data_IF_466102836003
#
_entry.id   IF_466102836003
#
_cell.length_a   1.000
_cell.length_b   1.000
_cell.length_c   1.000
_cell.angle_alpha   90.00
_cell.angle_beta   90.00
_cell.angle_gamma   90.00
#
_symmetry.space_group_name_H-M   'P 1'
#
loop_
_entity.id
_entity.type
_entity.pdbx_description
1 polymer ?
#
# COMPACT_ATOMS: atom_id res chain seq x y z
N UNK A 1 -16.60 -27.43 -88.53
CA UNK A 1 -17.43 -26.85 -87.26
C UNK A 1 -16.77 -27.74 -86.31
N UNK A 2 -15.72 -26.86 -85.28
CA UNK A 2 -14.72 -27.03 -84.34
C UNK A 2 -15.29 -26.34 -83.16
N UNK A 3 -15.93 -27.91 -81.91
CA UNK A 3 -16.15 -27.63 -79.89
C UNK A 3 -15.30 -27.19 -79.68
N UNK A 4 -15.42 -25.95 -79.19
CA UNK A 4 -14.64 -25.79 -77.93
C UNK A 4 -15.22 -26.14 -76.53
N UNK A 5 -14.26 -26.68 -76.04
CA UNK A 5 -14.76 -27.43 -74.35
C UNK A 5 -14.32 -26.32 -73.81
N UNK A 6 -15.33 -25.25 -72.95
CA UNK A 6 -14.59 -24.57 -71.69
C UNK A 6 -14.94 -25.59 -70.98
N UNK A 7 -13.24 -25.63 -70.00
CA UNK A 7 -13.54 -26.83 -68.55
C UNK A 7 -13.82 -25.74 -67.61
N UNK A 8 -14.61 -25.59 -66.77
CA UNK A 8 -14.76 -24.65 -65.67
C UNK A 8 -13.52 -25.53 -64.23
N UNK A 9 -12.41 -24.42 -63.86
CA UNK A 9 -11.88 -25.06 -62.93
C UNK A 9 -12.68 -24.36 -61.74
N UNK A 10 -12.91 -25.20 -60.90
CA UNK A 10 -13.56 -24.55 -59.49
C UNK A 10 -12.61 -24.87 -58.56
N UNK A 11 -12.50 -23.60 -57.90
CA UNK A 11 -10.96 -23.28 -56.71
C UNK A 11 -11.89 -23.50 -55.63
N UNK A 12 -11.39 -24.58 -55.22
CA UNK A 12 -12.51 -24.38 -53.86
C UNK A 12 -11.68 -23.67 -52.72
N UNK A 13 -11.49 -22.42 -52.51
CA UNK A 13 -11.33 -21.65 -51.26
C UNK A 13 -11.71 -22.68 -49.68
N UNK A 14 -10.63 -23.22 -48.97
CA UNK A 14 -10.91 -23.76 -47.95
C UNK A 14 -10.41 -22.65 -47.03
N UNK A 15 -11.86 -22.30 -46.47
CA UNK A 15 -11.65 -21.76 -45.11
C UNK A 15 -10.89 -21.91 -43.89
N UNK A 16 -9.72 -22.04 -43.53
CA UNK A 16 -9.78 -22.67 -42.51
C UNK A 16 -9.86 -21.69 -41.47
N UNK A 17 -10.84 -22.51 -40.63
CA UNK A 17 -11.56 -21.45 -39.27
C UNK A 17 -10.19 -21.81 -38.44
N UNK A 18 -9.29 -20.65 -38.06
CA UNK A 18 -8.54 -20.94 -37.05
C UNK A 18 -9.41 -20.64 -35.87
N UNK A 19 -9.36 -21.94 -35.03
CA UNK A 19 -10.06 -21.71 -33.64
C UNK A 19 -8.89 -20.68 -33.00
N UNK A 20 -9.66 -19.74 -32.71
CA UNK A 20 -8.66 -18.68 -31.30
C UNK A 20 -8.27 -19.57 -30.44
N UNK A 21 -7.38 -19.83 -29.80
CA UNK A 21 -6.90 -20.53 -28.82
C UNK A 21 -7.40 -19.80 -27.64
N UNK A 22 -7.74 -20.95 -26.76
CA UNK A 22 -8.78 -20.01 -25.22
C UNK A 22 -8.19 -19.34 -24.73
N UNK A 23 -8.29 -17.96 -23.62
CA UNK A 23 -7.56 -17.09 -23.67
C UNK A 23 -6.83 -18.04 -21.90
N UNK A 24 -5.80 -17.09 -21.71
CA UNK A 24 -4.89 -17.34 -20.54
C UNK A 24 -6.09 -16.79 -19.22
N UNK A 25 -6.26 -17.64 -18.15
CA UNK A 25 -6.90 -17.58 -17.35
C UNK A 25 -6.43 -16.92 -16.07
N UNK A 26 -5.96 -15.80 -15.95
CA UNK A 26 -5.40 -15.11 -14.60
C UNK A 26 -6.25 -14.65 -13.01
N UNK A 27 -6.68 -15.83 -12.69
CA UNK A 27 -7.43 -16.21 -11.47
C UNK A 27 -6.62 -15.13 -10.22
N UNK A 28 -7.03 -14.03 -9.50
CA UNK A 28 -6.78 -12.85 -8.37
C UNK A 28 -8.40 -13.43 -7.85
N UNK A 29 -7.09 -13.68 -5.93
CA UNK A 29 -8.64 -13.37 -4.76
C UNK A 29 -7.95 -12.76 -4.22
N UNK A 30 -8.80 -11.79 -3.58
CA UNK A 30 -8.81 -10.75 -2.38
C UNK A 30 -9.18 -11.26 -1.31
N UNK A 31 -8.12 -11.36 -0.44
CA UNK A 31 -8.14 -11.67 0.94
C UNK A 31 -8.23 -10.40 2.18
N UNK A 32 -9.38 -10.16 2.85
CA UNK A 32 -9.37 -9.38 4.30
C UNK A 32 -10.26 -8.90 4.54
N UNK A 33 -10.43 -8.49 5.78
CA UNK A 33 -11.33 -8.85 7.11
C UNK A 33 -12.19 -7.89 7.04
N UNK A 34 -14.00 -8.19 7.65
CA UNK A 34 -15.01 -7.41 7.13
C UNK A 34 -14.95 -5.88 8.33
N UNK A 35 -13.86 -5.89 9.30
CA UNK A 35 -13.68 -5.45 10.29
C UNK A 35 -13.89 -3.56 9.70
N UNK A 36 -14.58 -3.29 10.03
CA UNK A 36 -14.80 -1.52 9.94
C UNK A 36 -13.79 -0.77 11.32
N UNK A 37 -12.61 -0.22 10.37
CA UNK A 37 -11.74 0.41 11.29
C UNK A 37 -12.91 1.63 11.68
N UNK A 38 -13.40 1.56 12.80
CA UNK A 38 -14.08 2.78 13.71
C UNK A 38 -12.73 4.22 13.43
N UNK A 39 -12.82 5.08 12.60
CA UNK A 39 -12.28 6.59 12.83
C UNK A 39 -12.79 7.59 13.60
N UNK A 40 -12.20 8.24 14.28
CA UNK A 40 -12.46 9.07 15.52
C UNK A 40 -13.47 10.15 14.34
N UNK A 41 -12.84 10.36 13.18
CA UNK A 41 -13.85 11.07 12.54
C UNK A 41 -14.97 10.58 11.53
N UNK A 42 -16.35 11.21 12.05
CA UNK A 42 -17.46 10.81 11.57
C UNK A 42 -17.94 10.70 9.98
N UNK A 43 -16.88 11.74 9.52
CA UNK A 43 -17.05 12.18 8.09
C UNK A 43 -16.28 11.34 7.03
N UNK A 44 -15.03 10.70 8.09
CA UNK A 44 -14.39 10.10 7.49
C UNK A 44 -14.13 7.99 7.69
N UNK A 45 -15.31 8.00 7.86
CA UNK A 45 -15.49 6.48 7.68
C UNK A 45 -15.11 5.67 6.59
N UNK A 46 -14.03 4.64 6.77
CA UNK A 46 -13.54 3.84 6.11
C UNK A 46 -14.78 3.27 5.30
N UNK A 47 -14.61 2.81 3.85
CA UNK A 47 -15.62 2.60 3.20
C UNK A 47 -16.04 0.91 3.01
N UNK A 48 -16.98 0.10 3.29
CA UNK A 48 -16.86 -1.17 3.51
C UNK A 48 -16.23 -1.81 1.78
N UNK A 49 -16.28 -0.99 0.89
CA UNK A 49 -15.27 -1.84 -0.26
C UNK A 49 -13.88 -1.49 -0.67
N UNK A 50 -13.52 -0.40 0.58
CA UNK A 50 -11.82 0.18 0.64
C UNK A 50 -11.17 -1.65 0.13
N UNK A 51 -9.79 -1.03 -0.48
CA UNK A 51 -9.47 -1.94 -1.03
C UNK A 51 -9.58 -2.31 -2.26
N UNK A 52 -10.55 -3.58 -1.88
CA UNK A 52 -11.31 -4.50 -3.33
C UNK A 52 -12.10 -2.84 -4.26
N UNK A 53 -12.45 -1.78 -3.98
CA UNK A 53 -12.61 -1.48 -5.52
C UNK A 53 -11.43 -0.45 -6.07
N UNK A 54 -10.18 -0.69 -5.44
CA UNK A 54 -8.99 -0.22 -6.36
C UNK A 54 -8.40 -1.73 -7.26
N UNK A 55 -9.00 -2.89 -6.53
CA UNK A 55 -8.79 -4.31 -7.32
C UNK A 55 -9.49 -4.16 -8.54
N UNK A 56 -11.07 -4.29 -7.89
CA UNK A 56 -11.97 -3.84 -9.60
C UNK A 56 -11.20 -3.40 -10.44
N UNK A 57 -11.12 -2.27 -10.15
CA UNK A 57 -10.47 -0.77 -11.22
C UNK A 57 -9.05 -1.24 -12.16
N UNK A 58 -8.37 -1.90 -11.41
CA UNK A 58 -6.97 -2.98 -11.87
C UNK A 58 -7.63 -3.76 -12.76
N UNK A 59 -8.61 -5.20 -12.67
CA UNK A 59 -9.28 -6.07 -13.35
C UNK A 59 -9.86 -5.38 -14.60
N UNK A 60 -10.45 -4.52 -14.59
CA UNK A 60 -10.74 -3.34 -15.55
C UNK A 60 -9.84 -3.29 -16.86
N UNK A 61 -9.08 -2.49 -16.23
CA UNK A 61 -7.78 -2.15 -16.80
C UNK A 61 -6.55 -3.05 -17.34
N UNK A 62 -6.37 -4.03 -16.60
CA UNK A 62 -5.89 -5.21 -16.97
C UNK A 62 -6.66 -6.02 -18.30
N UNK A 63 -7.81 -5.82 -17.95
CA UNK A 63 -8.53 -6.79 -19.29
C UNK A 63 -9.08 -5.99 -20.77
N UNK A 64 -8.57 -4.11 -20.10
CA UNK A 64 -8.57 -3.92 -21.50
C UNK A 64 -7.35 -4.04 -22.37
N UNK A 65 -6.64 -4.42 -22.02
CA UNK A 65 -4.92 -4.64 -22.59
C UNK A 65 -5.35 -6.30 -22.90
N UNK A 66 -5.31 -7.22 -22.30
CA UNK A 66 -5.66 -8.60 -21.83
C UNK A 66 -6.46 -9.43 -23.37
N UNK A 67 -7.65 -8.18 -23.89
CA UNK A 67 -8.42 -8.46 -25.02
C UNK A 67 -7.29 -8.86 -25.97
N UNK A 68 -6.24 -7.88 -26.14
CA UNK A 68 -5.01 -7.72 -27.17
C UNK A 68 -4.15 -8.99 -27.29
N UNK A 69 -3.86 -9.69 -25.88
CA UNK A 69 -2.95 -10.74 -25.61
C UNK A 69 -3.45 -11.78 -25.35
N UNK A 70 -5.17 -12.44 -25.36
CA UNK A 70 -5.79 -13.44 -25.32
C UNK A 70 -5.68 -13.63 -24.07
N UNK A 71 -5.39 -12.90 -22.72
CA UNK A 71 -5.48 -12.86 -21.70
C UNK A 71 -6.53 -12.07 -20.85
N UNK A 72 -7.23 -12.78 -19.71
CA UNK A 72 -8.58 -12.65 -18.99
C UNK A 72 -8.16 -12.80 -17.77
N UNK A 73 -8.22 -11.81 -17.18
CA UNK A 73 -8.23 -11.55 -15.25
C UNK A 73 -9.31 -11.35 -14.82
N UNK A 74 -9.58 -12.47 -13.64
CA UNK A 74 -11.05 -12.16 -12.75
C UNK A 74 -10.62 -12.32 -11.34
N UNK A 75 -11.66 -11.35 -10.48
CA UNK A 75 -11.30 -11.21 -9.19
C UNK A 75 -12.21 -12.16 -7.90
N UNK A 76 -12.13 -12.58 -7.32
CA UNK A 76 -12.78 -13.44 -5.82
C UNK A 76 -12.39 -13.09 -5.28
N UNK A 77 -13.97 -12.22 -4.58
CA UNK A 77 -13.63 -11.36 -3.11
C UNK A 77 -14.12 -12.46 -1.85
N UNK A 78 -13.08 -12.29 -0.72
CA UNK A 78 -13.29 -12.81 0.25
C UNK A 78 -13.03 -12.00 1.58
N UNK A 79 -14.25 -11.64 2.55
CA UNK A 79 -13.54 -11.14 3.72
C UNK A 79 -14.24 -12.28 4.66
N UNK A 80 -13.08 -12.17 5.86
CA UNK A 80 -13.10 -12.63 6.90
C UNK A 80 -13.72 -11.50 7.81
N UNK A 81 -15.21 -12.59 8.40
CA UNK A 81 -15.74 -11.70 9.92
C UNK A 81 -14.58 -12.48 11.07
N UNK A 82 -14.80 -11.45 12.15
CA UNK A 82 -13.95 -12.14 13.54
C UNK A 82 -14.24 -13.61 13.94
N UNK A 83 -13.25 -14.23 13.96
CA UNK A 83 -13.17 -15.72 14.95
C UNK A 83 -12.90 -16.59 13.51
N UNK A 84 -13.24 -16.16 11.90
CA UNK A 84 -12.81 -16.65 10.80
C UNK A 84 -11.66 -17.11 10.85
N UNK A 85 -11.02 -18.57 10.23
CA UNK A 85 -10.00 -19.15 10.16
C UNK A 85 -9.28 -18.47 8.57
N UNK A 86 -8.13 -17.60 8.94
CA UNK A 86 -7.78 -16.78 7.38
C UNK A 86 -6.61 -17.85 6.41
N UNK A 87 -6.71 -19.06 8.02
CA UNK A 87 -5.40 -20.24 6.52
C UNK A 87 -6.59 -21.06 6.06
N UNK A 88 -7.33 -21.30 6.42
CA UNK A 88 -8.77 -21.91 5.84
C UNK A 88 -9.04 -21.20 4.30
N UNK A 89 -9.55 -19.81 4.79
CA UNK A 89 -9.87 -19.07 3.67
C UNK A 89 -8.56 -18.81 2.88
N UNK A 90 -7.61 -18.87 3.17
CA UNK A 90 -6.19 -18.47 2.17
C UNK A 90 -6.18 -19.84 1.53
N UNK A 91 -6.45 -21.21 1.84
CA UNK A 91 -6.11 -21.97 0.80
C UNK A 91 -7.40 -22.08 0.32
N UNK A 92 -8.58 -22.25 0.38
CA UNK A 92 -9.92 -22.50 -0.29
C UNK A 92 -9.64 -21.35 -1.46
N UNK A 93 -9.27 -20.42 -1.28
CA UNK A 93 -9.32 -18.73 -2.21
C UNK A 93 -7.99 -19.30 -3.46
N UNK A 94 -7.11 -20.17 -2.62
CA UNK A 94 -5.91 -20.45 -3.74
C UNK A 94 -6.24 -21.63 -4.56
N UNK A 95 -7.40 -22.26 -3.96
CA UNK A 95 -7.78 -23.57 -5.27
C UNK A 95 -8.21 -23.22 -6.35
N UNK A 96 -8.86 -21.60 -6.20
CA UNK A 96 -9.00 -21.18 -7.90
C UNK A 96 -8.01 -19.84 -8.44
N UNK A 97 -7.30 -19.54 -7.56
CA UNK A 97 -6.68 -18.25 -7.40
C UNK A 97 -5.30 -18.71 -7.68
N UNK A 98 -4.17 -18.38 -8.66
CA UNK A 98 -2.66 -18.68 -8.49
C UNK A 98 -1.91 -17.46 -7.62
N UNK A 99 -2.98 -16.27 -7.56
CA UNK A 99 -2.14 -14.76 -6.78
C UNK A 99 -3.52 -14.02 -6.02
N UNK A 100 -3.03 -13.76 -4.80
CA UNK A 100 -4.04 -13.19 -3.49
C UNK A 100 -3.65 -11.97 -3.19
N UNK A 101 -4.47 -10.71 -3.15
CA UNK A 101 -3.95 -9.68 -2.47
C UNK A 101 -4.42 -9.84 -1.27
N UNK A 102 -3.83 -9.52 -0.30
CA UNK A 102 -3.94 -9.88 1.23
C UNK A 102 -4.22 -8.52 1.94
N UNK A 103 -5.18 -8.10 2.41
CA UNK A 103 -5.84 -7.20 3.37
C UNK A 103 -5.66 -7.25 5.00
N UNK A 104 -4.62 -7.55 5.68
CA UNK A 104 -4.53 -8.31 6.20
C UNK A 104 -4.02 -7.78 7.61
N UNK A 105 -3.65 -7.93 9.02
CA UNK A 105 -2.89 -7.71 10.11
C UNK A 105 -1.76 -8.59 9.99
N UNK A 106 -0.41 -8.35 10.42
CA UNK A 106 0.56 -8.94 10.04
C UNK A 106 0.55 -10.21 10.71
N UNK A 107 0.11 -10.91 11.50
CA UNK A 107 0.02 -12.09 11.84
C UNK A 107 -1.19 -13.13 11.42
N UNK A 108 -2.13 -12.53 10.83
CA UNK A 108 -3.27 -13.11 9.44
C UNK A 108 -2.48 -13.32 8.35
N UNK A 109 -1.73 -12.30 7.96
CA UNK A 109 -1.15 -12.61 6.59
C UNK A 109 0.04 -13.61 6.76
N UNK A 110 0.78 -13.45 8.36
CA UNK A 110 1.49 -14.88 8.22
C UNK A 110 1.23 -16.31 8.36
N UNK A 111 0.05 -15.99 8.49
CA UNK A 111 -0.89 -17.42 8.76
C UNK A 111 -1.04 -18.06 7.40
N UNK A 112 -1.83 -16.60 6.77
CA UNK A 112 -2.06 -17.13 4.78
C UNK A 112 -0.71 -17.72 4.29
N UNK A 113 0.13 -16.62 4.63
CA UNK A 113 1.18 -17.02 3.64
C UNK A 113 2.05 -18.43 3.82
N UNK A 114 2.06 -18.45 5.45
CA UNK A 114 2.56 -20.28 5.74
C UNK A 114 2.34 -21.09 5.13
N UNK A 115 0.22 -20.78 5.09
CA UNK A 115 -0.84 -21.84 4.66
C UNK A 115 -0.57 -22.00 3.42
N UNK A 116 0.31 -21.18 2.44
CA UNK A 116 0.17 -21.45 1.42
C UNK A 116 2.06 -21.00 0.55
N UNK A 117 2.53 -21.94 1.65
CA UNK A 117 3.75 -22.22 1.08
C UNK A 117 4.47 -23.00 -0.16
N UNK A 118 3.53 -24.10 -0.11
CA UNK A 118 4.10 -25.38 -0.71
C UNK A 118 2.98 -25.29 -1.73
N UNK A 119 2.01 -24.31 -2.21
CA UNK A 119 0.89 -24.26 -3.05
C UNK A 119 1.29 -23.91 -4.51
N UNK A 120 2.83 -23.05 -4.12
CA UNK A 120 2.93 -22.12 -5.37
C UNK A 120 2.54 -20.70 -5.63
N UNK A 121 1.39 -20.58 -4.53
CA UNK A 121 0.19 -19.40 -4.50
C UNK A 121 1.55 -18.03 -4.19
N UNK A 122 1.35 -16.91 -4.55
CA UNK A 122 2.34 -15.69 -4.57
C UNK A 122 0.74 -14.95 -3.94
N UNK A 123 1.58 -14.36 -2.81
CA UNK A 123 0.88 -13.13 -1.94
C UNK A 123 0.94 -11.93 -2.29
N UNK A 124 0.07 -11.08 -2.29
CA UNK A 124 0.42 -9.17 -2.03
C UNK A 124 -0.39 -9.13 -1.08
N UNK A 125 0.40 -8.51 -0.33
CA UNK A 125 0.64 -7.70 0.75
C UNK A 125 0.08 -6.32 0.75
N UNK A 126 -1.71 -6.09 0.71
CA UNK A 126 -1.38 -4.67 0.19
C UNK A 126 -1.96 -4.08 1.75
N UNK A 127 -2.20 -4.37 2.80
CA UNK A 127 -2.39 -3.77 4.06
C UNK A 127 -1.44 -3.58 5.19
N UNK A 128 -0.75 -4.91 5.18
CA UNK A 128 0.22 -4.57 6.67
C UNK A 128 1.59 -3.64 6.51
N UNK A 129 1.46 -2.60 7.32
CA UNK A 129 2.82 -1.94 7.12
C UNK A 129 4.24 -2.60 8.12
N UNK A 130 3.84 -3.62 8.98
CA UNK A 130 4.31 -3.74 9.85
C UNK A 130 5.90 -4.11 8.95
N UNK A 131 6.76 -3.25 10.07
CA UNK A 131 8.49 -3.93 9.53
C UNK A 131 9.25 -5.44 9.55
N UNK A 132 8.70 -5.84 10.77
CA UNK A 132 8.89 -7.55 10.69
C UNK A 132 8.57 -8.01 9.19
N UNK A 133 7.31 -7.93 8.74
CA UNK A 133 7.10 -8.70 7.71
C UNK A 133 8.35 -8.89 6.74
N UNK A 134 8.98 -7.68 6.57
CA UNK A 134 10.31 -7.67 5.33
C UNK A 134 11.86 -7.91 6.12
N UNK A 135 11.63 -7.85 7.31
CA UNK A 135 12.99 -8.53 8.10
C UNK A 135 12.64 -9.80 9.15
N UNK A 136 12.73 -9.76 10.04
CA UNK A 136 12.76 -11.67 10.70
C UNK A 136 11.49 -12.35 10.04
N UNK A 137 10.16 -11.83 9.90
CA UNK A 137 9.18 -12.73 9.24
C UNK A 137 8.92 -12.86 7.94
N UNK A 138 9.59 -12.43 7.09
CA UNK A 138 9.85 -12.23 5.79
C UNK A 138 9.25 -13.67 5.07
N UNK A 139 8.89 -13.91 4.00
CA UNK A 139 8.08 -15.05 3.57
C UNK A 139 8.62 -15.29 1.96
N UNK A 140 9.25 -15.91 1.27
CA UNK A 140 9.54 -15.92 0.15
C UNK A 140 8.34 -16.19 -1.06
N UNK A 141 7.34 -16.23 -0.32
CA UNK A 141 6.04 -16.57 -1.20
C UNK A 141 4.98 -14.94 -1.08
N UNK A 142 5.67 -13.89 -0.49
CA UNK A 142 4.72 -12.68 -0.25
C UNK A 142 5.87 -11.61 -1.10
N UNK A 143 4.89 -10.44 -1.51
CA UNK A 143 5.00 -9.22 -2.34
C UNK A 143 4.65 -8.51 -1.74
N UNK A 144 5.22 -6.93 -1.37
CA UNK A 144 4.80 -6.32 -0.30
C UNK A 144 4.48 -4.91 -1.12
N UNK A 145 3.44 -4.59 -0.98
CA UNK A 145 3.14 -3.26 -2.59
C UNK A 145 2.76 -2.41 -0.96
N UNK A 146 1.99 -2.51 0.16
CA UNK A 146 2.04 -1.45 1.00
C UNK A 146 3.64 -1.12 1.80
N UNK A 147 3.48 0.31 2.13
CA UNK A 147 5.13 0.46 2.53
C UNK A 147 5.09 -0.05 3.75
N UNK A 148 6.37 0.50 4.30
CA UNK A 148 6.68 -0.43 5.57
C UNK A 148 6.47 1.26 6.92
N UNK A 149 6.16 1.11 8.17
CA UNK A 149 6.33 2.12 9.09
C UNK A 149 7.63 2.91 9.37
N UNK A 150 8.90 1.96 8.69
CA UNK A 150 9.94 3.01 8.37
C UNK A 150 10.24 3.26 7.25
N UNK A 151 9.75 3.09 6.20
CA UNK A 151 9.65 4.27 4.79
C UNK A 151 8.62 4.93 5.04
N UNK A 152 7.46 4.95 6.19
CA UNK A 152 6.79 6.47 6.17
C UNK A 152 7.78 6.73 7.00
N UNK A 153 7.88 6.77 8.01
CA UNK A 153 8.99 7.68 9.21
C UNK A 153 10.68 7.73 8.36
N UNK A 154 10.82 7.40 7.69
CA UNK A 154 11.70 7.97 7.20
C UNK A 154 11.64 9.01 5.51
N UNK A 155 10.52 8.86 5.37
CA UNK A 155 9.77 9.78 4.34
C UNK A 155 9.67 11.10 5.07
N UNK A 156 8.90 10.86 5.63
CA UNK A 156 8.54 12.26 6.79
C UNK A 156 10.20 12.70 7.47
N UNK A 157 10.96 12.30 8.17
CA UNK A 157 12.05 12.69 8.60
C UNK A 157 12.78 13.49 7.57
N UNK A 158 13.39 12.95 6.34
CA UNK A 158 13.98 13.50 5.17
C UNK A 158 13.11 15.14 5.09
N UNK A 159 11.56 15.21 4.79
CA UNK A 159 11.40 16.31 4.38
C UNK A 159 11.66 17.41 5.80
N UNK A 160 11.40 16.92 7.12
CA UNK A 160 11.39 17.48 7.89
C UNK A 160 12.69 18.15 8.17
N UNK A 161 13.78 17.06 8.12
CA UNK A 161 15.48 18.14 8.48
C UNK A 161 15.73 19.10 7.06
N UNK A 162 15.33 19.00 5.90
CA UNK A 162 15.05 19.74 4.70
C UNK A 162 14.77 20.97 5.20
N UNK A 163 13.69 20.65 5.79
CA UNK A 163 12.95 22.07 5.93
C UNK A 163 13.96 22.70 7.37
N UNK A 164 14.76 22.25 7.78
CA UNK A 164 15.59 22.74 9.21
C UNK A 164 14.80 22.19 10.13
N UNK A 165 13.75 21.65 10.27
CA UNK A 165 12.88 21.77 12.02
C UNK A 165 13.68 20.30 12.39
N UNK A 166 14.61 20.38 12.46
CA UNK A 166 15.62 19.19 13.57
C UNK A 166 15.35 18.76 15.17
N UNK A 167 14.88 19.84 15.73
CA UNK A 167 14.36 19.80 17.08
C UNK A 167 12.31 18.85 17.07
N UNK A 168 12.28 17.93 17.49
CA UNK A 168 11.22 17.45 17.41
C UNK A 168 10.69 17.06 19.28
N UNK A 169 9.47 17.49 19.21
CA UNK A 169 8.46 17.02 20.41
C UNK A 169 7.92 15.80 19.82
N UNK A 170 8.13 14.73 20.39
CA UNK A 170 7.75 13.01 19.75
C UNK A 170 6.21 13.16 21.52
N UNK A 171 5.29 12.76 20.46
CA UNK A 171 4.02 12.46 21.57
C UNK A 171 3.69 10.82 21.13
N UNK A 172 3.33 9.84 22.09
CA UNK A 172 3.53 8.75 21.57
C UNK A 172 1.81 8.02 22.29
N UNK A 173 0.82 7.34 21.65
CA UNK A 173 -0.56 6.78 21.86
C UNK A 173 0.19 5.41 22.69
N UNK A 174 -0.40 5.05 23.72
CA UNK A 174 -0.49 3.69 24.57
C UNK A 174 -0.74 2.68 23.80
N UNK A 175 -1.36 2.44 22.86
CA UNK A 175 -1.63 1.28 22.06
C UNK A 175 -0.02 0.79 21.75
N UNK A 176 0.02 -0.78 20.97
CA UNK A 176 1.09 -1.20 20.68
C UNK A 176 1.48 -0.58 19.03
N UNK A 177 0.49 -0.57 18.36
CA UNK A 177 1.16 0.13 17.36
C UNK A 177 1.93 1.77 17.07
N UNK A 178 1.26 2.26 18.28
CA UNK A 178 1.66 3.32 18.51
C UNK A 178 3.13 3.36 18.90
N UNK A 179 3.61 2.38 19.70
CA UNK A 179 4.42 2.18 19.93
C UNK A 179 5.95 1.92 18.94
N UNK A 180 5.19 0.85 18.63
CA UNK A 180 5.38 0.77 16.89
C UNK A 180 6.25 2.05 16.07
N UNK A 181 5.24 2.75 15.59
CA UNK A 181 5.44 3.65 15.33
C UNK A 181 6.59 4.67 15.76
N UNK A 182 6.31 5.10 16.91
CA UNK A 182 7.43 5.83 17.77
C UNK A 182 8.85 4.93 17.72
N UNK A 183 9.14 3.87 17.76
CA UNK A 183 10.25 2.84 17.36
C UNK A 183 11.10 3.92 16.23
N UNK A 184 10.26 3.52 15.13
CA UNK A 184 10.72 4.26 13.87
C UNK A 184 10.68 5.32 13.65
N UNK A 185 10.04 6.04 14.27
CA UNK A 185 10.19 7.80 14.11
C UNK A 185 11.52 8.33 15.12
N UNK A 186 11.95 7.62 15.86
CA UNK A 186 13.42 7.64 16.77
C UNK A 186 14.83 7.06 15.95
N UNK A 187 14.12 6.25 15.29
CA UNK A 187 15.46 5.50 14.38
C UNK A 187 15.30 6.71 13.37
N UNK A 188 14.36 6.84 12.79
CA UNK A 188 14.63 7.76 11.52
C UNK A 188 15.09 9.32 11.45
N UNK A 189 14.83 9.83 13.25
CA UNK A 189 15.17 11.17 13.58
C UNK A 189 17.13 10.72 13.87
N UNK A 190 17.36 9.50 14.44
CA UNK A 190 18.66 9.45 14.67
C UNK A 190 19.70 9.61 13.25
N UNK A 191 18.81 8.63 12.22
CA UNK A 191 19.56 8.25 10.59
C UNK A 191 19.57 9.65 9.78
N UNK A 192 18.64 10.69 10.15
CA UNK A 192 18.73 12.24 9.28
C UNK A 192 19.05 13.08 9.94
N UNK A 193 19.80 12.97 11.56
CA UNK A 193 20.66 13.73 12.25
C UNK A 193 19.44 14.84 12.77
N UNK A 194 18.01 14.32 13.18
CA UNK A 194 17.24 15.01 14.11
C UNK A 194 17.25 14.65 15.91
N UNK A 195 16.85 15.74 16.71
CA UNK A 195 17.12 15.18 17.91
C UNK A 195 15.67 15.33 18.31
N UNK A 196 15.06 14.21 19.09
CA UNK A 196 13.75 14.24 20.02
C UNK A 196 14.70 15.13 21.69
N UNK A 197 13.94 16.20 21.47
CA UNK A 197 13.75 16.96 22.55
C UNK A 197 13.20 16.79 23.65
N UNK A 198 12.17 16.22 23.66
CA UNK A 198 10.46 16.06 24.72
C UNK A 198 10.45 14.69 24.14
N UNK A 199 9.91 13.50 24.75
CA UNK A 199 9.02 12.51 24.48
C UNK A 199 7.81 12.53 25.62
N UNK A 200 6.58 11.77 25.01
CA UNK A 200 5.38 12.24 25.87
C UNK A 200 4.72 10.80 25.35
N UNK A 201 4.01 10.21 26.39
CA UNK A 201 2.97 9.12 26.56
C UNK A 201 1.92 9.49 26.23
N UNK A 202 1.08 9.62 25.95
CA UNK A 202 -0.57 9.80 25.69
C UNK A 202 -1.60 8.23 26.41
N UNK A 203 -1.72 8.51 27.10
CA UNK A 203 -2.89 7.11 27.67
C UNK A 203 -3.91 7.38 27.27
N UNK A 204 -4.64 6.47 26.56
CA UNK A 204 -5.62 6.27 26.06
C UNK A 204 -6.63 5.31 27.67
N UNK A 205 -7.50 6.08 28.14
CA UNK A 205 -8.20 6.17 29.42
C UNK A 205 -9.33 5.38 29.30
N UNK A 206 -9.68 5.03 27.52
CA UNK A 206 -10.88 4.37 27.20
C UNK A 206 -12.33 5.05 27.24
N UNK A 207 -11.87 6.90 27.81
CA UNK A 207 -13.23 7.57 28.06
C UNK A 207 -13.80 8.11 26.66
N UNK A 208 -15.34 8.42 26.82
CA UNK A 208 -15.73 8.48 25.56
C UNK A 208 -14.95 9.80 24.29
N UNK A 209 -14.61 8.85 23.52
CA UNK A 209 -13.92 9.83 22.80
C UNK A 209 -15.12 10.62 21.89
N UNK A 210 -16.17 10.44 22.01
CA UNK A 210 -17.57 11.26 21.19
C UNK A 210 -18.74 12.00 21.42
N UNK A 211 -18.78 11.76 23.21
CA UNK A 211 -19.75 12.02 23.94
C UNK A 211 -19.29 13.00 25.14
N UNK A 212 -20.30 13.98 25.20
CA UNK A 212 -20.30 15.11 26.02
C UNK A 212 -20.58 15.17 27.39
N UNK A 213 -20.60 13.68 27.91
CA UNK A 213 -21.00 12.91 29.34
C UNK A 213 -19.99 13.09 30.06
N UNK A 214 -19.79 14.50 30.82
CA UNK A 214 -19.19 14.80 31.56
C UNK A 214 -17.29 14.70 32.13
N UNK A 215 -17.14 13.39 30.96
CA UNK A 215 -15.60 12.87 30.90
C UNK A 215 -14.62 14.38 30.33
N UNK A 216 -13.94 14.86 30.81
CA UNK A 216 -12.71 15.28 30.25
C UNK A 216 -12.31 15.32 28.62
N UNK A 217 -12.69 15.70 27.61
CA UNK A 217 -12.67 15.99 26.64
C UNK A 217 -10.76 15.58 26.52
N UNK A 218 -10.47 14.63 24.78
CA UNK A 218 -9.20 14.73 24.70
C UNK A 218 -8.83 16.19 24.27
N UNK A 219 -9.56 16.37 23.08
CA UNK A 219 -9.72 18.02 22.55
C UNK A 219 -9.27 19.12 23.77
N UNK A 220 -9.87 18.80 25.00
CA UNK A 220 -9.73 19.82 26.35
C UNK A 220 -7.93 19.71 26.88
N UNK A 221 -7.88 18.34 26.99
CA UNK A 221 -6.32 18.28 27.75
C UNK A 221 -5.31 18.49 26.65
N UNK A 222 -5.06 18.39 25.27
CA UNK A 222 -3.89 18.44 24.37
C UNK A 222 -3.31 19.99 24.99
N UNK A 223 -3.93 21.60 24.86
CA UNK A 223 -3.18 22.19 25.36
C UNK A 223 -2.14 21.76 27.00
N UNK A 224 -2.93 21.78 27.63
CA UNK A 224 -2.02 21.33 29.48
C UNK A 224 -0.83 20.15 28.91
N UNK A 225 -1.56 19.41 27.99
CA UNK A 225 -0.33 18.09 27.95
C UNK A 225 0.60 18.66 27.13
N UNK A 226 0.84 19.48 26.07
CA UNK A 226 1.64 20.01 25.31
C UNK A 226 2.57 21.22 26.39
N UNK A 227 2.16 21.38 27.45
CA UNK A 227 2.63 22.80 27.99
C UNK A 227 4.13 22.65 27.92
N UNK A 228 4.96 23.69 28.70
CA UNK A 228 6.20 23.27 29.23
C UNK A 228 6.97 22.58 28.70
N UNK A 229 6.74 22.44 27.07
CA UNK A 229 7.91 21.43 26.18
C UNK A 229 9.07 22.35 26.03
N UNK A 230 10.30 21.45 26.32
CA UNK A 230 11.70 22.60 25.69
C UNK A 230 11.44 22.95 23.96
N UNK A 231 12.29 24.16 23.96
CA UNK A 231 11.75 24.58 22.25
C UNK A 231 11.72 23.96 21.19
N UNK A 232 11.12 23.21 20.73
CA UNK A 232 10.81 22.26 19.59
C UNK A 232 10.36 23.12 18.45
N UNK A 233 10.85 22.67 16.90
CA UNK A 233 10.28 22.80 16.16
C UNK A 233 9.64 22.29 15.14
N UNK A 234 9.12 21.29 15.48
CA UNK A 234 7.90 20.21 14.69
C UNK A 234 6.96 19.57 16.01
N UNK A 235 6.34 19.16 16.43
CA UNK A 235 5.19 18.19 17.05
C UNK A 235 5.20 16.74 16.48
N UNK A 236 5.98 15.49 16.38
CA UNK A 236 5.28 14.29 15.31
C UNK A 236 4.67 13.65 16.67
N UNK A 237 3.70 12.98 16.10
CA UNK A 237 2.72 12.13 16.82
C UNK A 237 2.37 10.64 16.07
N UNK A 238 2.81 9.98 17.20
CA UNK A 238 2.50 8.29 17.17
C UNK A 238 1.24 7.90 17.13
N UNK A 239 0.54 7.83 16.39
CA UNK A 239 -1.34 7.31 16.87
C UNK A 239 -1.89 7.11 16.20
N UNK A 240 -1.08 5.76 15.86
CA UNK A 240 -1.73 4.88 14.44
C UNK A 240 -3.48 4.35 14.92
N UNK A 241 -4.00 4.68 16.47
CA UNK A 241 -4.54 4.01 17.19
C UNK A 241 -5.60 4.86 16.80
N UNK A 242 -5.82 6.57 16.42
CA UNK A 242 -6.56 7.54 16.15
C UNK A 242 -7.37 7.98 17.47
N UNK A 243 -6.54 8.04 18.54
CA UNK A 243 -7.22 8.40 19.98
C UNK A 243 -6.79 10.03 19.85
N UNK A 244 -5.51 10.58 19.59
CA UNK A 244 -5.43 12.00 20.18
C UNK A 244 -4.48 12.93 19.00
N UNK A 245 -4.31 12.66 17.71
CA UNK A 245 -3.40 12.95 16.88
C UNK A 245 -4.33 14.54 16.17
N UNK A 246 -5.98 13.91 15.53
CA UNK A 246 -6.20 14.82 15.03
C UNK A 246 -6.52 15.93 15.76
N UNK A 247 -6.68 15.69 16.97
CA UNK A 247 -6.41 17.30 17.67
C UNK A 247 -5.57 18.51 17.70
N UNK A 248 -4.25 17.51 17.58
CA UNK A 248 -2.77 18.65 17.71
C UNK A 248 -3.30 19.62 17.07
N UNK A 249 -3.20 19.56 15.85
CA UNK A 249 -2.76 20.89 14.55
C UNK A 249 -3.60 22.11 15.55
N UNK A 250 -4.40 22.13 15.88
CA UNK A 250 -4.88 23.36 16.58
C UNK A 250 -5.21 23.21 17.81
N UNK A 251 -4.31 22.54 18.76
CA UNK A 251 -4.78 22.24 20.21
C UNK A 251 -3.45 22.44 21.15
N UNK A 252 -2.33 22.18 20.29
CA UNK A 252 -0.39 22.55 21.47
C UNK A 252 -0.90 23.95 21.89
N UNK A 253 0.50 23.57 23.00
CA UNK A 253 0.07 24.93 23.69
C UNK A 253 1.30 26.15 22.88
N UNK A 254 2.01 25.47 21.99
CA UNK A 254 2.96 26.38 21.23
C UNK A 254 2.41 26.07 19.21
N UNK A 255 2.45 27.22 18.76
CA UNK A 255 1.69 27.10 17.88
C UNK A 255 2.71 26.44 16.69
N UNK A 256 3.13 25.19 16.34
CA UNK A 256 4.19 24.74 15.68
C UNK A 256 3.92 23.81 15.04
N UNK A 257 3.95 22.85 13.77
CA UNK A 257 3.48 22.02 13.02
C UNK A 257 3.64 21.35 13.55
N UNK A 258 2.53 20.32 13.06
CA UNK A 258 2.24 18.87 13.87
C UNK A 258 2.44 17.74 12.19
N UNK A 259 3.45 16.98 12.36
CA UNK A 259 3.26 16.26 11.34
C UNK A 259 3.27 14.48 12.05
N UNK A 260 3.05 12.80 11.27
CA UNK A 260 3.17 11.96 11.93
C UNK A 260 1.72 11.34 11.84
N UNK A 261 1.13 11.18 12.43
CA UNK A 261 -0.48 10.68 12.20
C UNK A 261 -1.31 11.43 12.32
N UNK A 262 -0.84 12.88 11.86
CA UNK A 262 -2.32 13.92 12.22
C UNK A 262 -0.64 15.01 11.46
N UNK A 263 -1.87 15.98 10.98
CA UNK A 263 -0.94 17.15 10.21
C UNK A 263 -0.19 17.13 9.15
N UNK A 264 0.79 17.23 8.95
CA UNK A 264 1.65 16.33 7.81
C UNK A 264 2.14 15.18 8.13
N UNK A 265 1.10 14.25 7.25
CA UNK A 265 1.04 12.52 7.15
C UNK A 265 1.50 11.88 6.11
N UNK A 266 2.89 11.38 6.23
CA UNK A 266 3.17 10.50 5.18
C UNK A 266 2.71 8.93 4.52
N UNK A 267 2.32 8.96 3.39
CA UNK A 267 1.17 8.34 3.08
C UNK A 267 1.46 7.56 1.94
N UNK A 268 1.33 6.39 1.28
CA UNK A 268 1.43 5.74 -0.09
C UNK A 268 0.79 6.25 -1.25
N UNK A 269 -0.74 7.05 -0.70
CA UNK A 269 -1.57 7.57 -1.94
C UNK A 269 -2.53 8.54 -0.93
N UNK A 270 -2.89 9.40 -1.88
CA UNK A 270 -4.05 10.43 -1.23
C UNK A 270 -4.86 10.60 -2.68
N UNK A 271 -5.98 11.36 -2.27
CA UNK A 271 -7.05 11.82 -3.07
C UNK A 271 -6.34 13.47 -3.90
N UNK A 272 -5.35 13.82 -2.87
CA UNK A 272 -4.71 15.05 -3.08
C UNK A 272 -3.79 15.14 -4.35
N UNK A 273 -3.42 13.79 -4.73
CA UNK A 273 -2.49 13.88 -6.22
C UNK A 273 -3.47 13.91 -7.11
N UNK A 274 -2.47 14.96 -7.83
CA UNK A 274 -3.03 15.53 -9.38
C UNK A 274 -2.22 15.25 -10.58
N UNK A 275 -0.62 14.90 -9.87
CA UNK A 275 0.35 15.34 -11.28
C UNK A 275 -0.07 13.65 -12.18
N UNK A 276 1.18 13.56 -12.85
CA UNK A 276 1.62 12.16 -13.56
C UNK A 276 0.49 11.38 -13.98
N UNK A 277 -1.13 11.78 -14.57
CA UNK A 277 -2.22 11.42 -15.07
C UNK A 277 -3.04 10.80 -13.36
N UNK A 278 -2.78 10.86 -12.46
CA UNK A 278 -3.34 10.78 -11.25
C UNK A 278 -5.23 11.34 -11.03
N UNK A 279 -5.12 12.08 -11.89
CA UNK A 279 -6.41 12.89 -11.76
C UNK A 279 -7.51 12.21 -12.47
N UNK A 280 -7.02 11.49 -13.95
CA UNK A 280 -7.72 11.06 -14.52
C UNK A 280 -8.27 9.38 -13.56
N UNK A 281 -6.80 8.77 -12.85
CA UNK A 281 -7.21 7.33 -12.04
C UNK A 281 -8.42 7.62 -11.18
N UNK A 282 -8.09 8.77 -10.38
CA UNK A 282 -9.27 9.40 -9.60
C UNK A 282 -10.76 9.54 -10.03
N UNK A 283 -10.47 10.28 -11.04
CA UNK A 283 -11.84 10.20 -11.99
C UNK A 283 -12.60 9.09 -12.16
N UNK A 284 -11.84 7.86 -12.63
CA UNK A 284 -12.28 7.02 -13.08
C UNK A 284 -13.05 5.80 -11.52
N UNK A 285 -12.40 6.09 -11.07
CA UNK A 285 -12.15 5.60 -9.69
C UNK A 285 -13.84 6.25 -8.82
N UNK A 286 -13.83 7.54 -8.86
CA UNK A 286 -14.84 7.91 -8.41
C UNK A 286 -16.05 7.97 -8.94
N UNK A 287 -16.04 7.59 -10.46
CA UNK A 287 -17.07 7.16 -11.25
C UNK A 287 -17.56 5.90 -10.96
N UNK A 288 -16.59 4.84 -10.58
CA UNK A 288 -17.08 3.59 -10.38
C UNK A 288 -17.28 3.49 -9.01
N UNK A 289 -17.00 4.14 -8.09
CA UNK A 289 -17.04 3.60 -6.69
C UNK A 289 -18.09 4.89 -5.70
N UNK A 290 -18.22 6.10 -6.15
CA UNK A 290 -18.50 7.41 -5.83
C UNK A 290 -17.94 7.61 -4.51
N UNK A 291 -16.79 7.54 -3.91
CA UNK A 291 -15.75 8.17 -3.65
C UNK A 291 -14.44 8.28 -3.95
N UNK A 292 -13.85 8.54 -3.20
CA UNK A 292 -12.48 9.10 -3.19
C UNK A 292 -11.25 7.80 -3.09
N UNK A 293 -10.21 7.63 -3.91
CA UNK A 293 -9.52 6.29 -3.80
C UNK A 293 -8.34 6.86 -2.36
N UNK A 294 -8.47 5.38 -1.56
CA UNK A 294 -7.80 5.62 0.00
C UNK A 294 -6.08 5.06 -0.58
N UNK A 295 -5.70 4.99 0.31
CA UNK A 295 -3.81 4.29 -0.06
C UNK A 295 -4.07 3.06 -0.47
N UNK A 296 -4.93 2.51 0.54
CA UNK A 296 -5.18 1.31 0.67
C UNK A 296 -6.13 0.20 -1.27
N UNK A 297 -6.78 1.07 -1.43
CA UNK A 297 -7.35 1.21 -2.63
C UNK A 297 -6.29 1.13 -3.58
N UNK A 298 -5.98 1.81 -3.67
CA UNK A 298 -4.35 2.01 -4.39
C UNK A 298 -3.36 1.17 -4.16
N UNK A 299 -2.68 0.48 -3.28
CA UNK A 299 -2.11 -0.85 -3.19
C UNK A 299 -2.64 -1.99 -3.40
N UNK A 300 -3.95 -1.90 -3.45
CA UNK A 300 -4.79 -3.47 -4.13
C UNK A 300 -4.84 -2.64 -5.57
N UNK A 301 -4.99 -1.71 -6.55
CA UNK A 301 -4.62 -1.36 -7.47
C UNK A 301 -3.74 -1.98 -7.98
N UNK A 302 -2.32 -1.34 -7.58
CA UNK A 302 -0.92 -2.23 -7.77
C UNK A 302 -0.44 -3.05 -7.52
N UNK A 303 -0.94 -3.75 -7.18
CA UNK A 303 -0.82 -5.27 -6.17
C UNK A 303 -1.44 -5.80 -7.74
N UNK A 304 -2.72 -5.52 -8.20
CA UNK A 304 -2.93 -6.16 -9.12
C UNK A 304 -2.70 -5.75 -10.78
N UNK A 305 -2.41 -4.84 -11.10
CA UNK A 305 -1.42 -3.94 -12.14
C UNK A 305 -0.08 -4.53 -12.32
N UNK A 306 0.50 -4.99 -11.38
CA UNK A 306 1.70 -6.24 -11.34
C UNK A 306 1.82 -7.22 -11.67
N UNK A 307 0.70 -7.93 -11.15
CA UNK A 307 0.43 -9.02 -11.80
C UNK A 307 0.22 -9.24 -13.50
N UNK A 308 -0.25 -8.08 -13.71
CA UNK A 308 -1.11 -7.73 -15.31
C UNK A 308 0.15 -7.34 -16.01
N UNK A 309 1.31 -6.45 -15.46
CA UNK A 309 1.97 -6.16 -16.00
C UNK A 309 3.10 -7.49 -16.46
N UNK A 310 3.70 -8.10 -15.23
CA UNK A 310 4.09 -9.29 -15.42
C UNK A 310 3.75 -10.48 -16.13
N UNK A 311 2.32 -10.88 -16.18
CA UNK A 311 1.50 -11.68 -17.27
C UNK A 311 1.90 -11.76 -18.51
N UNK A 312 1.52 -10.43 -18.96
CA UNK A 312 1.67 -9.65 -20.35
C UNK A 312 3.17 -9.61 -20.68
N UNK A 313 4.02 -9.50 -20.02
CA UNK A 313 5.55 -9.20 -20.54
C UNK A 313 5.69 -11.11 -20.42
N UNK A 314 5.87 -12.05 -19.70
CA UNK A 314 5.91 -13.75 -19.29
C UNK A 314 4.93 -14.60 -20.01
N UNK A 315 3.73 -13.62 -20.87
CA UNK A 315 2.51 -14.30 -21.91
C UNK A 315 1.49 -15.97 -20.68
N UNK A 316 2.10 -15.69 -19.54
CA UNK A 316 1.45 -16.38 -18.64
C UNK A 316 0.88 -15.99 -17.49
N UNK A 317 -0.39 -17.11 -16.81
CA UNK A 317 -0.91 -17.01 -15.80
C UNK A 317 0.09 -17.77 -14.56
N UNK A 318 0.97 -18.69 -14.64
CA UNK A 318 2.01 -18.95 -14.05
C UNK A 318 2.94 -18.36 -12.59
N UNK A 319 2.22 -18.99 -11.76
CA UNK A 319 2.49 -17.66 -10.49
C UNK A 319 4.25 -17.92 -10.25
N UNK A 320 4.90 -18.71 -10.85
CA UNK A 320 6.13 -19.29 -10.71
C UNK A 320 6.84 -18.30 -11.87
N UNK A 321 6.49 -17.93 -13.01
CA UNK A 321 7.00 -17.41 -13.88
C UNK A 321 6.94 -16.44 -13.68
N UNK A 322 5.36 -15.54 -13.36
CA UNK A 322 5.40 -14.23 -13.19
C UNK A 322 5.83 -13.42 -11.47
N UNK A 323 6.30 -14.56 -10.19
CA UNK A 323 6.89 -14.09 -9.16
C UNK A 323 8.76 -13.71 -9.77
N UNK A 324 8.95 -14.54 -10.84
CA UNK A 324 10.57 -14.52 -11.17
C UNK A 324 10.47 -13.49 -11.85
N UNK A 325 9.43 -13.16 -13.04
CA UNK A 325 9.68 -11.49 -14.12
C UNK A 325 9.38 -10.97 -12.89
N UNK A 326 8.54 -10.25 -11.81
CA UNK A 326 8.69 -9.53 -10.66
C UNK A 326 10.08 -9.28 -10.10
N UNK A 327 10.78 -9.99 -9.45
CA UNK A 327 11.87 -9.82 -9.24
C UNK A 327 13.20 -9.60 -9.63
N UNK A 328 13.11 -9.85 -11.30
CA UNK A 328 13.58 -9.46 -12.06
C UNK A 328 14.03 -8.20 -12.45
N UNK A 329 15.75 -7.39 -12.66
CA UNK A 329 15.57 -6.33 -13.45
C UNK A 329 15.04 -5.64 -14.28
N UNK A 330 14.05 -6.59 -15.12
CA UNK A 330 13.25 -5.83 -16.12
C UNK A 330 11.82 -5.74 -15.94
N UNK A 331 11.65 -6.01 -14.63
CA UNK A 331 10.38 -5.57 -13.94
C UNK A 331 10.53 -4.57 -13.68
N UNK A 332 9.10 -3.17 -13.99
CA UNK A 332 9.12 -2.20 -13.66
C UNK A 332 7.17 -1.61 -13.98
N UNK A 333 6.47 -1.31 -12.89
CA UNK A 333 5.14 -0.66 -13.22
C UNK A 333 4.92 0.63 -12.59
N UNK A 334 4.33 1.52 -13.65
CA UNK A 334 3.80 2.91 -13.41
C UNK A 334 2.55 2.85 -12.63
N UNK A 335 2.55 3.75 -11.02
CA UNK A 335 1.45 3.46 -10.78
C UNK A 335 1.19 5.03 -10.24
N UNK A 336 1.52 6.16 -11.40
CA UNK A 336 1.16 7.47 -11.22
C UNK A 336 1.64 8.27 -10.45
N UNK A 337 2.84 8.50 -9.96
CA UNK A 337 3.78 8.46 -8.77
C UNK A 337 4.95 9.15 -9.34
N UNK A 338 5.33 9.55 -10.50
CA UNK A 338 6.35 10.32 -10.79
C UNK A 338 7.23 9.80 -11.56
N UNK A 339 7.65 8.15 -11.30
CA UNK A 339 8.47 7.42 -11.79
C UNK A 339 8.07 5.85 -12.04
N UNK A 340 9.01 5.04 -12.51
CA UNK A 340 8.59 3.65 -12.53
C UNK A 340 8.78 3.18 -11.14
N UNK A 341 7.91 1.87 -10.65
CA UNK A 341 7.82 1.32 -9.08
C UNK A 341 8.62 -0.22 -10.17
N UNK A 342 9.98 -0.83 -8.48
CA UNK A 342 9.97 -1.99 -9.38
C UNK A 342 10.14 -2.74 -7.33
N UNK A 343 10.52 -3.68 -7.28
CA UNK A 343 10.80 -4.57 -6.08
C UNK A 343 12.30 -4.56 -5.99
N UNK A 344 12.12 -4.72 -4.35
CA UNK A 344 13.78 -5.04 -3.73
C UNK A 344 14.06 -6.86 -3.64
N UNK A 345 14.85 -6.67 -4.12
CA UNK A 345 15.60 -7.97 -4.36
C UNK A 345 15.52 -8.68 -3.17
N UNK A 346 16.01 -8.40 -1.67
CA UNK A 346 16.53 -9.04 -0.68
C UNK A 346 14.95 -9.45 0.68
N UNK A 347 14.09 -8.53 0.04
CA UNK A 347 12.58 -8.96 0.63
C UNK A 347 11.36 -8.14 0.18
N UNK A 348 11.60 -7.98 -1.17
CA UNK A 348 10.42 -8.10 -2.20
C UNK A 348 9.30 -6.83 -1.76
N UNK A 349 9.79 -5.69 -1.12
CA UNK A 349 9.19 -4.76 -1.42
C UNK A 349 8.95 -3.73 -2.27
N UNK A 350 7.76 -3.20 -2.41
CA UNK A 350 8.10 -2.60 -3.53
C UNK A 350 8.55 -1.11 -3.63
N UNK A 351 9.81 -0.65 -4.37
CA UNK A 351 10.05 0.64 -4.24
C UNK A 351 9.08 2.04 -4.66
N UNK A 352 8.57 2.29 -4.34
CA UNK A 352 7.78 3.63 -4.25
C UNK A 352 7.97 5.23 -3.69
N UNK A 353 7.69 5.94 -4.31
CA UNK A 353 7.79 7.01 -3.58
C UNK A 353 6.32 7.52 -2.67
N UNK A 354 6.81 8.19 -1.39
CA UNK A 354 5.92 8.41 -0.23
C UNK A 354 5.63 9.94 -0.13
N UNK A 355 4.20 9.97 -0.27
CA UNK A 355 3.55 11.39 0.09
C UNK A 355 3.66 12.16 0.94
N UNK A 356 3.84 13.24 1.35
CA UNK A 356 3.50 13.88 2.42
C UNK A 356 2.32 14.96 2.15
N UNK A 357 1.25 15.04 2.96
CA UNK A 357 0.24 15.25 2.48
C UNK A 357 -0.48 16.27 4.26
N UNK A 358 -1.28 17.13 3.92
CA UNK A 358 -1.81 18.15 4.74
C UNK A 358 -3.77 17.69 4.44
N UNK A 359 -3.91 16.85 4.17
CA UNK A 359 -5.31 16.45 3.83
C UNK A 359 -5.96 17.17 2.61
N UNK A 360 -5.28 17.81 1.97
CA UNK A 360 -5.94 18.63 1.12
C UNK A 360 -5.03 19.05 -0.12
N UNK A 361 -4.06 18.68 0.11
CA UNK A 361 -2.71 18.31 -1.08
C UNK A 361 -1.49 17.80 -0.61
N UNK A 362 -1.20 17.75 -1.80
CA UNK A 362 0.50 16.55 -1.58
C UNK A 362 1.29 18.25 -1.16
N UNK A 363 2.18 18.06 0.19
CA UNK A 363 2.44 19.16 0.12
C UNK A 363 4.65 18.55 -0.53
N UNK A 364 5.05 17.37 -0.18
CA UNK A 364 6.02 17.19 -0.60
C UNK A 364 6.08 15.46 -1.45
N UNK A 365 6.81 15.07 -1.98
CA UNK A 365 7.26 13.59 -2.15
C UNK A 365 8.37 13.40 -2.05
N UNK A 366 8.59 12.35 -1.06
CA UNK A 366 10.09 11.48 -0.37
C UNK A 366 10.23 10.68 -1.72
N UNK A 367 11.95 10.37 -1.65
CA UNK A 367 12.84 11.04 -1.17
C UNK A 367 12.99 12.31 -1.45
N UNK A 368 13.45 13.44 -0.89
CA UNK A 368 13.92 14.70 -0.66
C UNK A 368 15.49 14.55 -1.66
N UNK A 369 15.11 15.74 -2.45
CA UNK A 369 16.38 15.94 -3.15
C UNK A 369 17.52 16.14 -2.68
N UNK A 370 18.81 15.38 -2.80
CA UNK A 370 20.37 15.44 -2.50
C UNK A 370 20.44 13.89 -1.53
N UNK A 371 19.41 13.28 -1.75
CA UNK A 371 19.95 12.04 -0.72
C UNK A 371 19.83 11.10 -2.07
N UNK A 372 21.21 10.83 -1.97
CA UNK A 372 21.83 9.22 -3.44
C UNK A 372 21.47 7.97 -2.75
N UNK A 373 21.79 7.39 -3.30
CA UNK A 373 21.48 5.67 -3.30
C UNK A 373 22.68 5.33 -4.30
N UNK A 374 23.36 4.07 -4.20
CA UNK A 374 23.86 3.20 -4.97
C UNK A 374 23.13 3.25 -6.23
N UNK A 375 21.90 2.08 -5.71
CA UNK A 375 20.63 1.46 -6.71
C UNK A 375 19.84 2.56 -6.96
N UNK A 376 18.99 2.91 -5.86
CA UNK A 376 17.60 3.49 -6.33
C UNK A 376 17.65 4.92 -5.35
N UNK A 377 17.46 6.14 -5.46
CA UNK A 377 17.09 6.76 -4.01
C UNK A 377 15.68 6.41 -2.87
N UNK A 378 15.05 5.79 -3.96
CA UNK A 378 13.59 4.98 -3.15
C UNK A 378 14.25 3.68 -2.24
N UNK A 379 15.59 3.42 -2.43
CA UNK A 379 16.55 2.40 -1.26
C UNK A 379 16.89 3.63 -0.07
N UNK A 380 16.74 4.60 0.15
CA UNK A 380 16.86 5.75 1.31
C UNK A 380 16.08 5.50 1.86
N UNK A 381 15.02 5.05 1.64
CA UNK A 381 13.23 4.67 2.96
C UNK A 381 13.31 3.66 3.14
N UNK A 382 13.12 3.22 4.55
CA UNK A 382 12.71 2.43 4.98
C UNK A 382 14.43 1.75 5.53
N UNK A 383 14.37 0.12 5.47
CA UNK A 383 15.39 -0.71 6.02
C UNK A 383 16.09 -1.07 4.26
N UNK A 384 17.48 -0.85 4.28
CA UNK A 384 18.30 -1.05 3.15
C UNK A 384 19.05 -2.31 3.42
N UNK A 385 19.53 -2.52 2.18
CA UNK A 385 20.13 -3.88 1.72
C UNK A 385 20.81 -4.57 2.93
N UNK A 386 22.21 -3.67 3.82
CA UNK A 386 23.15 -3.90 4.41
C UNK A 386 22.50 -4.36 5.57
N UNK A 387 21.24 -3.73 5.99
CA UNK A 387 20.64 -3.50 7.04
C UNK A 387 20.11 -4.69 7.46
N UNK A 388 19.22 -5.57 6.56
CA UNK A 388 17.87 -6.36 6.17
C UNK A 388 17.89 -7.27 7.35
N UNK A 389 17.38 -7.84 7.76
CA UNK A 389 17.16 -9.23 8.50
C UNK A 389 16.79 -10.16 7.99
N UNK A 390 16.14 -10.03 6.89
CA UNK A 390 15.05 -11.06 6.06
C UNK A 390 15.91 -12.02 5.05
N UNK A 391 15.26 -13.04 5.36
CA UNK A 391 16.36 -14.45 4.39
C UNK A 391 15.45 -14.73 4.23
N UNK A 392 14.96 -15.01 2.36
CA UNK A 392 13.98 -15.54 1.48
C UNK A 392 14.40 -16.96 1.37
N UNK A 393 14.03 -17.94 2.30
CA UNK A 393 13.92 -19.26 2.25
C UNK A 393 12.98 -19.97 1.20
#
# INVERSE_FOLDING_TARGET
MVRWLVGAIGLSIVVSHALAADPVEIGIGYLGHTGVKSKLSLVEQPSENDGIAGARLAIEDNNTTGKFLNQRFTLEEVRLKEGEDVANAAMALAGRNSFIIADLPADALLRAADALRDRGTVVLNAGSIDDRLREQDCRANVVHIAPTRSMLADALAQYLVWKQWKRWMLVVGSHDQDKLYAEVLRRAAKRFGAKIVQERVFEDTGGARRTDSGVTQIQRQMPVFTQQAPAYDVLIAADESEVFASYLPYRTWDPRPVAGSAGLVPTSWDAAQDQWGATQLQNRFIKMNSRRMTALDMQAWTAVRMIGEASSRTNSGDPKLVLDFLKGSNFSVAAFKGQRLTLRDWNQQLRQPILLVDGRMVVSVSPQDGLLHQVSELDTLGVDRPETKCRLN
#
